data_IF_226570556685
#
_entry.id   IF_226570556685
#
_cell.length_a   1.000
_cell.length_b   1.000
_cell.length_c   1.000
_cell.angle_alpha   90.00
_cell.angle_beta   90.00
_cell.angle_gamma   90.00
#
_symmetry.space_group_name_H-M   'P 1'
#
loop_
_entity.id
_entity.type
_entity.pdbx_description
1 polymer ?
#
# COMPACT_ATOMS: atom_id res chain seq x y z
N UNK A 1 -6.67 1.15 12.73
CA UNK A 1 -5.22 1.19 13.46
C UNK A 1 -5.14 -0.63 13.59
N UNK A 2 -3.99 -0.59 13.26
CA UNK A 2 -3.31 -2.21 12.56
C UNK A 2 -3.01 -3.46 13.60
N UNK A 3 -3.30 -2.78 14.86
CA UNK A 3 -3.18 -3.75 16.54
C UNK A 3 -5.00 -4.02 17.08
N UNK A 4 -5.77 -3.84 16.62
CA UNK A 4 -6.89 -4.39 17.28
C UNK A 4 -7.25 -5.77 16.09
N UNK A 5 -7.03 -6.56 16.66
CA UNK A 5 -7.92 -8.06 16.16
C UNK A 5 -9.09 -7.91 15.87
N UNK A 6 -9.35 -8.13 14.68
CA UNK A 6 -10.98 -7.66 14.35
C UNK A 6 -11.22 -9.40 13.75
N UNK A 7 -12.04 -9.92 14.52
CA UNK A 7 -12.95 -11.38 13.27
C UNK A 7 -12.40 -11.09 11.78
N UNK A 8 -11.99 -11.86 11.69
CA UNK A 8 -11.66 -12.09 9.70
C UNK A 8 -12.63 -12.71 9.18
N UNK A 9 -13.61 -13.50 9.42
CA UNK A 9 -14.73 -14.04 8.94
C UNK A 9 -15.75 -13.10 8.63
N UNK A 10 -15.74 -11.78 9.10
CA UNK A 10 -16.82 -10.70 9.32
C UNK A 10 -17.09 -10.49 7.51
N UNK A 11 -18.28 -9.64 7.39
CA UNK A 11 -18.32 -9.39 5.91
C UNK A 11 -17.47 -8.30 5.44
N UNK A 12 -17.08 -7.44 6.49
CA UNK A 12 -15.66 -6.28 6.62
C UNK A 12 -14.95 -6.38 6.42
N UNK A 13 -14.39 -7.89 6.67
CA UNK A 13 -13.15 -8.69 6.31
C UNK A 13 -13.15 -9.37 4.81
N UNK A 14 -13.85 -9.88 5.08
CA UNK A 14 -13.82 -10.67 3.70
C UNK A 14 -13.82 -9.61 2.06
N UNK A 15 -14.94 -8.35 2.14
CA UNK A 15 -14.18 -6.96 1.24
C UNK A 15 -13.17 -6.97 1.23
N UNK A 16 -12.39 -6.69 2.23
CA UNK A 16 -11.06 -6.23 2.47
C UNK A 16 -9.97 -7.23 2.01
N UNK A 17 -9.85 -8.88 2.47
CA UNK A 17 -9.39 -10.23 2.10
C UNK A 17 -9.82 -10.21 0.52
N UNK A 18 -10.73 -10.53 0.32
CA UNK A 18 -11.15 -10.99 -1.29
C UNK A 18 -10.55 -10.85 -2.41
N UNK A 19 -10.32 -9.65 -2.54
CA UNK A 19 -9.63 -9.17 -3.60
C UNK A 19 -7.72 -9.37 -4.01
N UNK A 20 -7.55 -9.73 -2.61
CA UNK A 20 -5.71 -10.18 -2.39
C UNK A 20 -5.70 -11.39 -2.36
N UNK A 21 -6.78 -12.31 -1.99
CA UNK A 21 -6.35 -13.58 -1.72
C UNK A 21 -5.16 -14.50 -2.45
N UNK A 22 -5.02 -13.79 -4.14
CA UNK A 22 -4.40 -14.60 -4.98
C UNK A 22 -2.78 -13.89 -4.87
N UNK A 23 -2.59 -12.89 -4.12
CA UNK A 23 -1.52 -12.42 -3.98
C UNK A 23 -0.44 -12.85 -2.19
N UNK A 24 -1.62 -13.68 -2.31
CA UNK A 24 -1.28 -14.42 -0.90
C UNK A 24 -0.35 -15.99 -1.38
N UNK A 25 -0.50 -15.93 -2.40
CA UNK A 25 0.50 -17.07 -2.89
C UNK A 25 2.17 -17.25 -2.34
N UNK A 26 2.33 -15.92 -2.45
CA UNK A 26 3.81 -15.42 -2.29
C UNK A 26 4.35 -15.90 -0.68
N UNK A 27 3.10 -16.24 0.14
CA UNK A 27 3.41 -16.77 1.53
C UNK A 27 3.45 -18.54 2.02
N UNK A 28 3.11 -19.01 0.60
CA UNK A 28 3.22 -20.64 0.78
C UNK A 28 4.52 -21.10 0.99
N UNK A 29 4.34 -21.71 2.28
CA UNK A 29 5.41 -22.84 2.37
C UNK A 29 6.46 -21.97 3.65
N UNK A 30 5.91 -20.41 3.97
CA UNK A 30 6.59 -19.53 4.34
C UNK A 30 6.89 -20.09 6.19
N UNK A 31 6.36 -20.89 6.72
CA UNK A 31 6.34 -20.92 7.78
C UNK A 31 4.67 -20.15 8.86
N UNK A 32 4.14 -19.52 8.23
CA UNK A 32 3.85 -18.59 8.64
C UNK A 32 2.70 -18.80 10.18
N UNK A 33 2.72 -17.81 10.92
CA UNK A 33 1.80 -17.59 12.24
C UNK A 33 0.41 -16.83 12.36
N UNK A 34 0.83 -15.68 11.47
CA UNK A 34 -0.55 -14.79 11.00
C UNK A 34 -0.26 -14.13 10.12
N UNK A 35 -1.34 -13.46 9.54
CA UNK A 35 -1.98 -12.85 8.26
C UNK A 35 -2.44 -11.58 8.84
N UNK A 36 -2.13 -10.75 8.48
CA UNK A 36 -2.85 -9.44 9.00
C UNK A 36 -3.35 -8.37 7.75
N UNK A 37 -4.45 -7.82 7.19
CA UNK A 37 -4.73 -7.49 6.04
C UNK A 37 -5.64 -5.91 6.72
N UNK A 38 -5.41 -4.49 6.46
CA UNK A 38 -5.51 -3.53 6.81
C UNK A 38 -5.74 -2.20 4.97
N UNK A 39 -6.98 -1.96 5.37
CA UNK A 39 -6.32 -0.81 3.75
C UNK A 39 -6.20 0.34 5.24
N UNK A 40 -5.28 1.35 4.50
CA UNK A 40 -4.54 2.15 5.25
C UNK A 40 -5.29 3.08 4.18
N UNK A 41 -5.37 3.35 2.85
CA UNK A 41 -5.60 4.57 2.03
C UNK A 41 -7.01 4.36 1.64
N UNK A 42 -7.84 5.00 1.00
CA UNK A 42 -8.39 5.26 -0.39
C UNK A 42 -7.83 6.45 -1.57
N UNK A 43 -8.15 6.39 -2.60
CA UNK A 43 -7.38 7.42 -3.40
C UNK A 43 -8.30 7.67 -4.63
N UNK A 44 -9.36 8.69 -4.83
CA UNK A 44 -9.93 9.41 -6.20
C UNK A 44 -8.56 9.10 -6.88
N UNK A 45 -9.21 8.77 -8.15
CA UNK A 45 -8.34 8.09 -9.38
C UNK A 45 -8.40 9.85 -10.21
N UNK A 46 -7.05 10.43 -10.42
CA UNK A 46 -7.31 11.07 -12.05
C UNK A 46 -8.55 11.27 -12.73
N UNK A 47 -8.73 11.97 -13.54
CA UNK A 47 -10.02 11.85 -14.47
C UNK A 47 -11.34 11.21 -14.19
N UNK A 48 -11.47 11.20 -12.89
CA UNK A 48 -12.88 10.94 -12.78
C UNK A 48 -13.01 9.74 -12.46
N UNK A 49 -11.94 8.84 -12.62
CA UNK A 49 -11.76 7.55 -12.76
C UNK A 49 -12.38 6.43 -11.95
N UNK A 50 -12.72 7.06 -10.66
CA UNK A 50 -13.19 6.19 -9.63
C UNK A 50 -12.07 6.40 -8.57
N UNK A 51 -12.29 5.38 -7.50
CA UNK A 51 -11.94 5.24 -6.37
C UNK A 51 -11.01 3.93 -6.39
N UNK A 52 -9.41 4.26 -6.01
CA UNK A 52 -8.84 3.10 -5.44
C UNK A 52 -8.47 3.03 -4.07
N UNK A 53 -8.54 1.49 -3.44
CA UNK A 53 -7.97 1.55 -1.82
C UNK A 53 -6.53 0.46 -2.04
N UNK A 54 -6.15 1.11 -1.09
CA UNK A 54 -4.72 0.77 -0.69
C UNK A 54 -4.92 0.14 0.76
N UNK A 55 -4.26 -1.11 0.63
CA UNK A 55 -4.13 -2.57 1.79
C UNK A 55 -2.34 -2.71 1.53
N UNK A 56 -2.37 -3.00 3.08
CA UNK A 56 -1.10 -3.25 3.34
C UNK A 56 -1.42 -4.84 3.92
N UNK A 57 -0.74 -6.10 3.51
CA UNK A 57 -0.51 -6.99 4.44
C UNK A 57 0.70 -7.71 5.10
N UNK A 58 0.72 -7.95 6.12
CA UNK A 58 1.54 -8.40 6.71
C UNK A 58 1.46 -9.79 7.13
N UNK A 59 2.53 -11.13 6.98
CA UNK A 59 2.33 -12.14 7.46
C UNK A 59 4.17 -12.10 8.34
N UNK A 60 3.50 -12.75 9.58
CA UNK A 60 4.63 -12.82 10.59
C UNK A 60 4.76 -14.43 10.25
N UNK A 61 5.56 -14.90 10.75
CA UNK A 61 6.29 -16.29 11.13
C UNK A 61 6.58 -17.11 12.54
N UNK A 62 6.59 -17.95 12.48
CA UNK A 62 6.81 -19.18 13.61
C UNK A 62 8.32 -18.74 13.88
N UNK A 63 8.73 -18.61 13.61
CA UNK A 63 10.08 -18.44 14.03
C UNK A 63 10.33 -16.65 14.45
N UNK A 64 9.79 -15.53 14.37
CA UNK A 64 9.38 -14.40 14.57
C UNK A 64 10.63 -13.57 13.74
N UNK A 65 11.30 -14.33 12.66
CA UNK A 65 11.91 -13.61 11.43
C UNK A 65 11.12 -14.39 10.01
N UNK A 66 11.53 -13.65 9.10
CA UNK A 66 11.18 -13.64 7.79
C UNK A 66 9.66 -13.29 7.34
N UNK A 67 9.46 -11.98 7.90
CA UNK A 67 8.24 -11.49 7.82
C UNK A 67 8.04 -10.92 6.80
N UNK A 68 7.06 -11.22 5.94
CA UNK A 68 6.51 -10.76 4.36
C UNK A 68 5.43 -9.65 4.39
N UNK A 69 5.83 -8.26 4.30
CA UNK A 69 4.89 -7.41 3.87
C UNK A 69 4.58 -6.65 2.68
N UNK A 70 3.65 -7.24 2.11
CA UNK A 70 2.84 -6.38 0.81
C UNK A 70 2.02 -5.05 0.69
N UNK A 71 2.57 -4.17 -0.34
CA UNK A 71 1.36 -3.18 -0.62
C UNK A 71 0.84 -3.33 -1.70
N UNK A 72 -0.25 -2.99 -1.86
CA UNK A 72 -1.26 -3.74 -2.48
C UNK A 72 -2.22 -2.46 -3.60
N UNK A 73 -2.32 -2.52 -4.36
CA UNK A 73 -3.48 -1.82 -4.96
C UNK A 73 -4.77 -2.32 -5.53
N UNK A 74 -5.86 -1.66 -5.12
CA UNK A 74 -6.83 -2.45 -6.11
C UNK A 74 -7.75 -0.99 -6.80
N UNK A 75 -7.21 -1.32 -8.06
CA UNK A 75 -8.23 0.08 -8.79
C UNK A 75 -9.61 -0.33 -8.96
N UNK A 76 -10.79 0.87 -9.44
CA UNK A 76 -12.14 0.88 -9.30
C UNK A 76 -12.50 -0.39 -10.80
N UNK A 77 -13.91 -0.90 -10.28
CA UNK A 77 -13.98 -2.00 -10.80
C UNK A 77 -13.16 -3.10 -11.07
N UNK A 78 -12.02 -3.29 -10.87
CA UNK A 78 -10.92 -4.35 -11.03
C UNK A 78 -11.37 -5.10 -9.79
N UNK A 79 -11.84 -6.60 -10.28
CA UNK A 79 -12.19 -7.39 -9.07
C UNK A 79 -11.05 -8.02 -8.26
N UNK A 80 -9.77 -8.32 -8.31
CA UNK A 80 -8.44 -8.38 -8.12
C UNK A 80 -7.33 -7.29 -7.93
N UNK A 81 -7.03 -7.62 -6.65
CA UNK A 81 -5.75 -6.18 -6.35
C UNK A 81 -4.42 -7.12 -6.42
N UNK A 82 -3.56 -6.06 -6.86
CA UNK A 82 -1.97 -6.21 -7.44
C UNK A 82 -0.83 -6.19 -6.30
N UNK A 83 -0.31 -6.62 -6.01
CA UNK A 83 1.01 -6.47 -5.26
C UNK A 83 1.97 -5.43 -5.67
N UNK A 84 2.26 -3.84 -5.49
CA UNK A 84 2.80 -3.00 -5.96
C UNK A 84 4.19 -2.94 -5.30
N UNK A 85 4.34 -3.16 -4.06
CA UNK A 85 5.47 -3.76 -3.09
C UNK A 85 5.82 -4.54 -2.16
N UNK A 86 6.91 -5.28 -2.30
CA UNK A 86 6.71 -6.24 -1.14
C UNK A 86 8.53 -6.13 -0.77
N UNK A 87 8.22 -6.37 0.76
CA UNK A 87 9.34 -6.39 1.67
C UNK A 87 9.81 -7.56 2.37
N UNK A 88 11.34 -8.53 2.68
CA UNK A 88 11.23 -8.79 3.63
C UNK A 88 11.29 -8.43 4.66
N UNK A 89 11.10 -8.96 6.42
CA UNK A 89 11.95 -8.13 7.32
C UNK A 89 11.98 -7.21 8.24
N UNK A 90 11.16 -6.79 7.75
CA UNK A 90 10.83 -4.97 7.85
C UNK A 90 9.64 -5.00 8.45
N UNK A 91 9.49 -3.61 9.57
CA UNK A 91 8.93 -3.29 10.77
C UNK A 91 7.24 -2.91 10.35
N UNK A 92 7.42 -2.88 9.07
CA UNK A 92 6.21 -1.89 8.78
C UNK A 92 5.01 -2.88 8.79
N UNK A 93 3.92 -1.90 8.72
CA UNK A 93 2.63 -3.04 8.75
C UNK A 93 2.08 -3.66 9.75
N UNK A 94 2.92 -3.22 10.92
CA UNK A 94 2.91 -3.76 12.29
C UNK A 94 2.67 -3.37 13.59
N UNK A 95 2.45 -4.18 14.54
CA UNK A 95 2.25 -3.22 15.81
C UNK A 95 3.00 -2.15 16.18
N UNK A 96 4.25 -2.62 16.09
CA UNK A 96 5.32 -1.35 16.24
C UNK A 96 5.63 -0.40 15.53
N UNK A 97 4.97 -1.03 14.28
CA UNK A 97 5.22 0.75 13.05
C UNK A 97 4.23 -0.30 12.08
N UNK A 98 3.09 1.31 12.20
CA UNK A 98 1.85 0.92 11.41
C UNK A 98 2.00 1.07 10.31
N UNK A 99 2.80 2.44 10.31
CA UNK A 99 2.67 3.03 8.82
C UNK A 99 3.65 2.36 7.36
N UNK A 100 3.18 2.69 6.41
CA UNK A 100 3.14 2.29 5.16
C UNK A 100 3.82 3.42 3.91
N UNK A 101 3.93 3.62 3.58
CA UNK A 101 4.04 4.07 2.05
C UNK A 101 4.07 3.75 1.14
N UNK A 102 3.22 3.69 -0.33
CA UNK A 102 3.75 2.66 -1.62
C UNK A 102 3.22 3.53 -3.04
N UNK A 103 3.94 3.37 -4.10
CA UNK A 103 3.74 3.71 -5.30
C UNK A 103 3.06 2.90 -6.34
N UNK A 104 2.25 3.23 -7.14
CA UNK A 104 2.34 2.05 -8.31
C UNK A 104 2.01 3.55 -9.47
N UNK A 105 2.49 3.11 -11.14
CA UNK A 105 2.54 3.63 -12.27
C UNK A 105 0.82 3.22 -12.54
N UNK A 106 0.45 4.08 -13.03
CA UNK A 106 -1.20 4.27 -13.06
C UNK A 106 -1.42 4.31 -14.52
N UNK A 107 -2.23 3.90 -15.81
CA UNK A 107 -2.80 4.51 -16.84
C UNK A 107 -3.68 4.82 -17.00
N UNK A 108 -4.13 6.23 -17.18
CA UNK A 108 -5.64 6.26 -17.00
C UNK A 108 -6.24 6.27 -18.76
N UNK A 109 -7.82 5.76 -18.10
CA UNK A 109 -8.64 5.85 -19.73
C UNK A 109 -8.25 6.66 -21.11
N UNK A 110 -7.59 8.19 -20.86
CA UNK A 110 -7.35 8.77 -21.83
C UNK A 110 -5.93 8.26 -22.36
N UNK A 111 -5.02 7.61 -21.90
CA UNK A 111 -3.58 6.78 -22.46
C UNK A 111 -2.86 8.00 -21.45
N UNK A 112 -3.16 8.39 -20.52
CA UNK A 112 -2.65 9.09 -19.40
C UNK A 112 -1.12 8.60 -18.35
N UNK A 113 -0.21 8.60 -18.48
CA UNK A 113 0.27 7.90 -16.86
C UNK A 113 0.23 9.06 -16.05
N UNK A 114 0.21 8.03 -14.42
CA UNK A 114 0.63 8.93 -13.75
C UNK A 114 0.98 8.13 -12.60
N UNK A 115 1.78 8.78 -11.89
CA UNK A 115 2.69 8.27 -10.33
C UNK A 115 1.39 8.34 -9.58
N UNK A 116 0.81 6.91 -8.86
CA UNK A 116 -0.07 7.14 -7.64
C UNK A 116 1.02 6.82 -6.32
N UNK A 117 0.90 7.23 -5.25
CA UNK A 117 1.44 7.31 -4.23
C UNK A 117 0.09 7.27 -2.67
N UNK A 118 0.27 6.08 -1.68
CA UNK A 118 -0.03 6.67 -0.64
C UNK A 118 0.64 5.91 0.39
N UNK A 119 -0.13 7.08 1.58
CA UNK A 119 0.75 6.54 3.13
C UNK A 119 -0.26 6.08 3.87
N UNK A 120 -0.14 5.48 5.21
CA UNK A 120 -1.10 5.42 5.82
C UNK A 120 -1.72 6.53 6.26
N UNK A 121 -2.76 6.48 7.44
CA UNK A 121 -3.43 7.62 8.07
C UNK A 121 -2.88 8.99 8.93
N UNK A 122 -1.75 8.58 9.20
CA UNK A 122 -0.56 9.66 9.78
C UNK A 122 0.23 10.41 9.19
N UNK A 123 -0.02 10.12 7.71
CA UNK A 123 0.74 11.06 6.41
C UNK A 123 0.00 12.32 6.67
N UNK A 124 1.09 13.11 6.78
CA UNK A 124 0.66 14.68 6.68
C UNK A 124 1.09 15.01 5.15
N UNK A 125 2.28 14.20 4.36
CA UNK A 125 2.35 14.90 3.30
C UNK A 125 3.31 13.76 2.74
N UNK A 126 3.45 13.59 1.38
CA UNK A 126 4.05 12.67 0.24
C UNK A 126 4.91 13.42 -0.81
N UNK A 127 5.70 13.47 -0.78
CA UNK A 127 6.81 14.04 -1.86
C UNK A 127 7.34 12.91 -2.82
N UNK A 128 7.33 13.11 -3.57
CA UNK A 128 8.53 12.35 -5.22
C UNK A 128 9.29 12.61 -5.76
N UNK A 129 10.45 12.11 -5.82
CA UNK A 129 11.53 12.69 -6.09
C UNK A 129 12.25 11.59 -7.30
N UNK A 130 13.20 11.49 -8.07
CA UNK A 130 13.55 10.57 -8.92
C UNK A 130 12.68 10.55 -10.27
N UNK A 131 12.82 11.34 -11.53
CA UNK A 131 12.25 10.90 -12.76
C UNK A 131 10.91 11.77 -12.49
N UNK A 132 10.48 12.11 -11.36
CA UNK A 132 9.24 13.24 -11.01
C UNK A 132 9.75 14.11 -9.36
N UNK A 133 9.25 15.21 -9.76
CA UNK A 133 9.48 16.18 -8.81
C UNK A 133 7.97 16.46 -8.43
N UNK A 134 7.15 16.27 -7.28
CA UNK A 134 5.96 16.90 -6.99
C UNK A 134 5.89 16.81 -5.25
N UNK A 135 5.04 17.62 -4.42
CA UNK A 135 5.00 16.98 -3.42
C UNK A 135 3.27 17.55 -3.09
N UNK A 136 2.25 16.23 -2.89
CA UNK A 136 1.19 16.50 -2.07
C UNK A 136 1.27 16.69 -0.85
N UNK A 137 -0.21 17.64 0.21
CA UNK A 137 -0.31 17.38 0.88
C UNK A 137 -1.45 16.66 1.81
N UNK A 138 -1.44 15.74 2.53
CA UNK A 138 -2.35 14.60 2.72
C UNK A 138 -1.21 13.54 2.87
N UNK A 139 -2.29 12.62 2.68
CA UNK A 139 -1.72 11.20 2.59
C UNK A 139 -1.85 10.08 1.26
N UNK A 140 -2.04 11.10 0.41
CA UNK A 140 -2.39 10.34 -0.83
C UNK A 140 -1.54 11.54 -2.15
N UNK A 141 -1.25 10.93 -3.17
CA UNK A 141 -0.36 11.80 -4.42
C UNK A 141 -0.74 11.10 -5.29
N UNK A 142 -1.30 12.08 -6.40
CA UNK A 142 -1.44 11.64 -7.85
C UNK A 142 -0.85 12.84 -9.09
N UNK A 143 0.08 12.52 -9.60
CA UNK A 143 0.92 13.40 -10.51
C UNK A 143 1.72 12.88 -12.13
N UNK A 144 1.37 13.40 -12.64
CA UNK A 144 1.40 13.14 -14.07
C UNK A 144 3.30 12.42 -14.15
N UNK A 145 3.36 11.36 -15.00
CA UNK A 145 4.41 10.85 -15.04
C UNK A 145 4.68 10.37 -16.35
N UNK A 146 5.84 9.34 -16.50
CA UNK A 146 6.29 8.65 -17.50
C UNK A 146 6.13 7.61 -17.35
N UNK A 147 5.83 6.66 -18.67
CA UNK A 147 5.84 5.10 -18.66
C UNK A 147 6.84 4.25 -18.29
N UNK A 148 7.33 3.92 -17.03
CA UNK A 148 8.40 3.27 -16.64
C UNK A 148 9.58 3.76 -15.40
N UNK A 149 8.49 5.25 -15.57
CA UNK A 149 9.33 5.73 -14.14
C UNK A 149 9.42 4.93 -12.87
N UNK A 150 10.83 5.03 -12.06
CA UNK A 150 10.84 4.07 -10.57
C UNK A 150 11.16 5.47 -9.61
N UNK A 151 10.23 6.03 -9.27
CA UNK A 151 10.20 7.24 -8.26
C UNK A 151 10.71 6.87 -7.30
N UNK A 152 11.24 7.82 -6.21
CA UNK A 152 11.62 7.49 -4.93
C UNK A 152 9.99 8.33 -4.06
N UNK A 153 9.97 7.58 -3.14
CA UNK A 153 8.66 8.36 -2.59
C UNK A 153 9.19 8.09 -0.63
N UNK A 154 9.28 9.28 -0.46
CA UNK A 154 9.06 9.83 1.68
C UNK A 154 7.99 10.91 2.00
N UNK A 155 7.57 9.94 2.52
CA UNK A 155 6.15 10.16 3.43
C UNK A 155 6.73 11.45 4.32
N UNK A 156 6.10 12.38 5.05
CA UNK A 156 6.33 12.85 6.43
C UNK A 156 4.94 12.43 7.16
N UNK A 157 5.30 12.11 8.41
CA UNK A 157 4.26 12.01 9.21
C UNK A 157 4.03 13.07 10.37
N UNK A 158 2.35 12.74 10.60
CA UNK A 158 1.69 14.27 11.49
C UNK A 158 3.28 14.33 13.00
N UNK A 159 3.75 13.76 13.30
CA UNK A 159 5.04 13.81 14.21
C UNK A 159 6.34 14.01 13.84
N UNK A 160 6.33 14.33 12.32
CA UNK A 160 7.35 15.43 11.91
C UNK A 160 8.48 13.96 11.60
N UNK A 161 8.25 12.72 11.59
CA UNK A 161 8.85 11.29 11.32
C UNK A 161 8.99 11.61 10.01
N UNK A 162 9.91 10.72 9.29
CA UNK A 162 9.37 10.51 8.03
C UNK A 162 9.71 9.03 7.63
N UNK A 163 8.67 8.30 6.57
CA UNK A 163 8.61 7.18 6.31
C UNK A 163 9.45 7.37 4.62
N UNK A 164 9.68 5.66 4.40
CA UNK A 164 10.70 5.37 2.82
C UNK A 164 9.68 4.56 2.43
N UNK A 165 9.10 4.93 1.07
CA UNK A 165 8.62 3.81 0.24
C UNK A 165 9.10 2.52 0.54
N UNK A 166 7.78 1.52 0.83
CA UNK A 166 8.45 -0.02 0.67
C UNK A 166 8.92 -0.23 -0.70
N UNK A 167 9.44 -1.36 0.12
CA UNK A 167 10.85 -1.63 -1.27
C UNK A 167 10.91 -3.33 -1.60
#
# INVERSE_FOLDING_TARGET
RPTASRDASGEAAGRTWAPFACSLSVLRSQGVRSVNAWQYAEQELPEESGTAAWVCTRADTWRGTGAQVLAQLRLPGVRYGAAVARSTDVTACGAREPQVLAGALWKSKSDAWYLLAAGGSHTESITASHGVAATARGNVLAVPAKKGLRPELTGTLDDGRTVGMLR
#
